data_IF_067269759605
#
_entry.id   IF_067269759605
#
_cell.length_a   1.000
_cell.length_b   1.000
_cell.length_c   1.000
_cell.angle_alpha   90.00
_cell.angle_beta   90.00
_cell.angle_gamma   90.00
#
_symmetry.space_group_name_H-M   'P 1'
#
loop_
_entity.id
_entity.type
_entity.pdbx_description
1 polymer ?
#
# COMPACT_ATOMS: atom_id res chain seq x y z
N UNK A 1 -9.39 -3.21 -7.34
CA UNK A 1 -9.76 -4.52 -6.85
C UNK A 1 -9.70 -3.95 -5.06
N UNK A 2 -10.66 -4.94 -4.51
CA UNK A 2 -10.46 -4.45 -3.54
C UNK A 2 -9.71 -5.70 -2.41
N UNK A 3 -9.29 -5.64 -1.34
CA UNK A 3 -8.51 -7.25 -0.63
C UNK A 3 -8.92 -6.58 0.68
N UNK A 4 -9.45 -8.00 1.27
CA UNK A 4 -9.82 -7.58 2.94
C UNK A 4 -8.20 -8.26 3.88
N UNK A 5 -8.58 -7.23 4.66
CA UNK A 5 -6.79 -7.71 5.31
C UNK A 5 -7.34 -8.01 6.30
N UNK A 6 -8.68 -7.00 7.29
CA UNK A 6 -8.95 -7.70 8.98
C UNK A 6 -10.31 -6.79 8.45
N UNK A 7 -11.17 -7.95 9.83
CA UNK A 7 -12.50 -7.48 10.12
C UNK A 7 -12.21 -6.96 11.31
N UNK A 8 -12.62 -6.01 11.93
CA UNK A 8 -11.99 -5.43 13.42
C UNK A 8 -13.36 -5.78 14.25
N UNK A 9 -13.20 -5.50 15.56
CA UNK A 9 -14.04 -6.07 16.94
C UNK A 9 -15.39 -5.47 16.70
N UNK A 10 -15.39 -4.35 16.28
CA UNK A 10 -16.95 -3.10 16.19
C UNK A 10 -17.45 -3.70 14.27
N UNK A 11 -16.55 -4.39 13.73
CA UNK A 11 -17.25 -5.36 12.53
C UNK A 11 -16.88 -4.45 11.46
N UNK A 12 -16.52 -3.85 11.81
CA UNK A 12 -15.82 -3.22 10.16
C UNK A 12 -15.05 -3.51 9.45
N UNK A 13 -14.52 -3.63 7.96
CA UNK A 13 -13.85 -3.79 7.35
C UNK A 13 -12.68 -3.16 7.05
N UNK A 14 -11.40 -3.70 7.56
CA UNK A 14 -10.37 -3.06 6.20
C UNK A 14 -9.71 -4.03 5.19
N UNK A 15 -9.55 -2.81 4.29
CA UNK A 15 -9.43 -3.48 3.01
C UNK A 15 -8.64 -2.59 2.35
N UNK A 16 -7.71 -3.59 1.58
CA UNK A 16 -6.96 -2.65 0.43
C UNK A 16 -7.23 -1.95 -0.68
N UNK A 17 -7.50 -0.83 -1.12
CA UNK A 17 -8.17 -0.17 -2.07
C UNK A 17 -7.24 0.49 -2.98
N UNK A 18 -6.97 0.11 -4.16
CA UNK A 18 -5.85 0.40 -4.96
C UNK A 18 -4.62 1.02 -4.07
N UNK A 19 -4.27 2.14 -4.32
CA UNK A 19 -2.84 2.08 -3.29
C UNK A 19 -3.10 2.72 -1.82
N UNK A 20 -4.12 2.42 -1.02
CA UNK A 20 -4.93 3.12 0.21
C UNK A 20 -5.34 2.08 0.81
N UNK A 21 -5.29 2.03 2.19
CA UNK A 21 -6.00 0.94 3.15
C UNK A 21 -7.43 1.68 3.68
N UNK A 22 -8.24 1.14 3.33
CA UNK A 22 -9.43 2.18 4.01
C UNK A 22 -10.71 1.00 4.86
N UNK A 23 -10.76 1.76 6.05
CA UNK A 23 -11.57 0.90 7.35
C UNK A 23 -13.16 1.71 6.74
N UNK A 24 -13.89 1.03 6.82
CA UNK A 24 -15.58 1.05 6.08
C UNK A 24 -15.60 1.93 4.58
N UNK A 25 -14.78 1.36 3.80
CA UNK A 25 -14.86 2.63 3.01
C UNK A 25 -13.82 3.73 2.77
N UNK A 26 -13.52 4.31 4.32
CA UNK A 26 -13.36 5.92 4.63
C UNK A 26 -11.58 5.75 4.87
N UNK A 27 -10.62 6.37 3.97
CA UNK A 27 -9.36 6.16 3.97
C UNK A 27 -8.80 6.19 5.45
N UNK A 28 -8.37 4.95 5.85
CA UNK A 28 -7.43 4.90 7.33
C UNK A 28 -6.29 5.10 6.81
N UNK A 29 -5.02 4.92 5.81
CA UNK A 29 -4.00 4.94 5.84
C UNK A 29 -3.46 4.47 4.13
N UNK A 30 -2.44 4.98 3.72
CA UNK A 30 -1.63 4.53 3.01
C UNK A 30 -0.33 4.44 3.04
N UNK A 31 0.24 3.83 4.01
CA UNK A 31 1.74 3.07 4.69
C UNK A 31 0.92 2.70 5.93
N UNK A 32 1.65 1.35 5.89
CA UNK A 32 1.98 0.69 7.65
C UNK A 32 3.19 1.27 8.45
N UNK A 33 2.85 1.64 9.16
CA UNK A 33 4.28 1.92 10.38
C UNK A 33 4.27 0.70 11.49
N UNK A 34 5.91 0.43 11.53
CA UNK A 34 6.13 -0.92 12.58
C UNK A 34 5.62 -0.36 13.78
N UNK A 35 5.36 -1.16 14.61
CA UNK A 35 5.02 -0.81 16.03
C UNK A 35 6.73 -0.61 16.23
N UNK A 36 7.34 -0.99 16.78
CA UNK A 36 8.45 -0.79 16.96
C UNK A 36 8.76 1.02 16.50
N UNK A 37 8.57 0.89 15.51
CA UNK A 37 8.82 2.45 15.53
C UNK A 37 8.23 3.61 15.51
N UNK A 38 6.88 3.08 16.02
CA UNK A 38 5.72 4.39 16.30
C UNK A 38 5.68 5.18 17.51
N UNK A 39 5.73 6.60 17.90
CA UNK A 39 5.84 6.98 19.22
C UNK A 39 5.45 6.43 20.58
N UNK A 40 3.98 6.18 20.36
CA UNK A 40 2.80 5.19 20.58
C UNK A 40 3.34 3.35 21.11
N UNK A 41 4.46 3.13 20.85
CA UNK A 41 4.54 1.76 20.74
C UNK A 41 4.30 0.86 22.33
N UNK A 42 4.44 1.44 23.41
CA UNK A 42 4.43 0.61 24.26
C UNK A 42 2.65 0.85 24.57
N UNK A 43 2.10 2.01 24.39
CA UNK A 43 0.50 1.75 24.22
C UNK A 43 -0.03 0.81 23.55
N UNK A 44 0.61 0.95 22.51
CA UNK A 44 -0.33 -0.04 21.49
C UNK A 44 -0.17 -1.27 21.87
N UNK A 45 1.49 -1.78 22.45
CA UNK A 45 1.49 -3.30 22.90
C UNK A 45 0.78 -3.62 24.27
N UNK A 46 0.48 -2.72 24.97
CA UNK A 46 -0.65 -3.19 26.27
C UNK A 46 -1.43 -3.28 25.90
N UNK A 47 -2.57 -3.00 24.38
CA UNK A 47 -3.85 -2.68 23.88
C UNK A 47 -3.88 -3.71 22.94
N UNK A 48 -2.64 -4.08 22.51
CA UNK A 48 -2.82 -5.39 21.46
C UNK A 48 -1.48 -6.12 21.31
N UNK A 49 -1.13 -6.86 22.05
CA UNK A 49 0.39 -7.41 21.86
C UNK A 49 0.60 -7.95 21.59
N UNK A 50 0.59 -8.48 19.96
CA UNK A 50 0.27 -9.14 19.11
C UNK A 50 0.67 -8.40 17.70
N UNK A 51 0.38 -6.81 17.94
CA UNK A 51 0.32 -5.85 17.12
C UNK A 51 1.75 -5.78 16.47
N UNK A 52 2.36 -5.65 14.63
CA UNK A 52 3.47 -5.70 14.51
C UNK A 52 3.45 -4.78 13.75
N UNK A 53 2.53 -4.23 13.44
CA UNK A 53 2.03 -2.42 12.36
C UNK A 53 1.00 -2.38 12.72
N UNK A 54 1.26 -0.96 12.57
CA UNK A 54 -0.40 0.27 12.42
C UNK A 54 -0.71 0.50 10.74
N UNK A 55 -1.77 0.90 10.46
CA UNK A 55 -2.53 0.94 9.18
C UNK A 55 -3.69 2.44 10.13
N UNK A 56 -3.20 3.33 9.91
CA UNK A 56 -3.45 4.30 10.81
C UNK A 56 -3.96 3.66 12.49
N UNK A 57 -5.73 3.40 12.53
CA UNK A 57 -5.47 3.41 13.78
C UNK A 57 -6.10 1.82 14.37
N UNK A 58 -5.49 1.01 12.89
CA UNK A 58 -5.82 -0.06 13.38
C UNK A 58 -4.81 -0.77 13.36
N UNK A 59 -4.73 -1.81 14.19
CA UNK A 59 -3.39 -2.32 14.37
C UNK A 59 -3.30 -3.86 13.55
N UNK A 60 -2.54 -4.38 13.63
CA UNK A 60 -2.42 -5.64 12.47
C UNK A 60 -1.36 -6.00 12.90
N UNK A 61 -2.05 -7.54 13.42
CA UNK A 61 -0.51 -8.87 12.69
C UNK A 61 0.64 -8.91 12.22
N UNK A 62 1.20 -9.59 12.48
CA UNK A 62 2.24 -10.00 11.14
C UNK A 62 1.66 -10.57 9.68
N UNK A 63 0.55 -11.03 10.05
CA UNK A 63 -0.18 -11.86 9.18
C UNK A 63 -0.84 -10.81 8.27
N UNK A 64 -1.48 -10.21 8.55
CA UNK A 64 -2.50 -8.79 8.32
C UNK A 64 -1.47 -8.08 7.82
N UNK A 65 -0.52 -7.63 7.92
CA UNK A 65 0.23 -6.68 7.75
C UNK A 65 1.32 -7.37 6.22
N UNK A 66 1.83 -8.53 6.68
CA UNK A 66 2.07 -8.89 4.96
C UNK A 66 1.16 -8.93 3.54
N UNK A 67 0.01 -9.30 4.19
CA UNK A 67 -1.48 -9.46 3.51
C UNK A 67 -1.80 -8.21 2.64
N UNK A 68 -1.99 -6.75 3.52
CA UNK A 68 -1.98 -5.87 3.27
C UNK A 68 -0.40 -5.40 2.73
N UNK A 69 0.96 -5.58 2.52
CA UNK A 69 1.71 -4.91 2.03
C UNK A 69 1.67 -5.83 0.61
N UNK A 70 1.39 -6.99 0.69
CA UNK A 70 1.25 -7.68 -0.51
C UNK A 70 0.64 -7.34 -1.61
N UNK A 71 -1.00 -6.79 -1.04
CA UNK A 71 -2.00 -6.17 -1.59
C UNK A 71 -1.58 -4.42 -2.13
N UNK A 72 -0.61 -3.84 -1.62
CA UNK A 72 -0.66 -2.84 -1.86
C UNK A 72 0.16 -2.42 -2.78
N UNK A 73 1.56 -4.18 -3.02
CA UNK A 73 2.43 -3.76 -4.36
C UNK A 73 2.12 -4.62 -5.64
N UNK A 74 0.86 -5.25 -4.73
CA UNK A 74 -0.14 -6.05 -6.26
C UNK A 74 -0.79 -4.29 -7.03
N UNK A 75 -1.64 -3.79 -6.44
CA UNK A 75 -1.81 -2.50 -6.73
C UNK A 75 -0.63 -1.89 -7.02
N UNK A 76 0.31 -0.94 -6.91
CA UNK A 76 1.07 -0.39 -7.40
C UNK A 76 1.95 -0.86 -9.14
N UNK A 77 1.71 -2.43 -8.65
CA UNK A 77 2.53 -2.81 -10.11
C UNK A 77 1.44 -3.06 -11.03
N UNK A 78 -0.33 -2.84 -10.37
CA UNK A 78 -1.43 -2.57 -11.62
C UNK A 78 -1.16 -1.28 -12.15
N UNK A 79 -0.98 0.06 -11.19
CA UNK A 79 -1.11 0.91 -11.52
C UNK A 79 0.25 1.79 -12.85
N UNK A 80 1.61 0.91 -12.35
CA UNK A 80 2.42 1.03 -13.30
C UNK A 80 2.73 0.39 -15.06
N UNK A 81 1.76 -0.97 -14.59
CA UNK A 81 1.47 -1.90 -15.39
C UNK A 81 0.28 -0.73 -16.55
N UNK A 82 -0.03 0.38 -16.30
CA UNK A 82 -0.96 1.21 -16.92
C UNK A 82 -0.30 1.87 -18.37
N UNK A 83 -1.35 1.35 -19.61
CA UNK A 83 -0.58 1.44 -20.78
C UNK A 83 -0.58 2.90 -21.09
N UNK A 84 -0.68 3.88 -20.38
CA UNK A 84 -0.26 5.15 -20.32
C UNK A 84 1.33 5.57 -19.90
N UNK A 85 1.35 4.61 -18.66
CA UNK A 85 2.97 5.01 -17.71
C UNK A 85 3.78 4.03 -18.87
N UNK A 86 3.33 3.00 -19.66
CA UNK A 86 4.25 2.19 -20.38
C UNK A 86 4.15 3.06 -21.29
N UNK A 87 3.58 3.05 -22.47
CA UNK A 87 3.69 4.62 -23.37
C UNK A 87 4.48 5.63 -23.51
N UNK A 88 4.41 6.15 -22.28
CA UNK A 88 5.10 7.14 -21.88
C UNK A 88 7.16 7.00 -21.87
N UNK A 89 7.19 5.88 -21.16
CA UNK A 89 8.64 4.97 -20.97
C UNK A 89 8.54 4.64 -22.20
N UNK A 90 8.21 4.08 -23.43
CA UNK A 90 8.30 3.61 -24.95
C UNK A 90 8.74 5.08 -25.80
N UNK A 91 7.96 6.05 -25.27
CA UNK A 91 8.18 7.25 -26.25
C UNK A 91 9.19 7.93 -26.02
N UNK A 92 9.74 8.06 -24.44
CA UNK A 92 11.25 8.99 -24.14
C UNK A 92 12.33 8.15 -24.51
N UNK A 93 11.88 6.57 -24.55
CA UNK A 93 13.23 5.84 -25.23
C UNK A 93 13.54 5.81 -26.74
N UNK A 94 12.31 6.13 -26.84
CA UNK A 94 12.23 6.65 -28.63
C UNK A 94 12.95 7.83 -29.11
N UNK A 95 12.98 7.99 -28.07
CA UNK A 95 12.86 9.74 -28.14
C UNK A 95 14.49 9.96 -28.34
N UNK A 96 15.07 9.17 -27.22
CA UNK A 96 16.43 8.80 -26.89
C UNK A 96 17.09 8.58 -27.52
N UNK A 97 16.70 7.28 -28.46
CA UNK A 97 17.28 6.46 -29.33
C UNK A 97 17.51 7.29 -30.49
N UNK A 98 16.41 8.04 -30.90
CA UNK A 98 16.45 9.40 -32.11
C UNK A 98 17.20 10.15 -32.23
N UNK A 99 17.82 10.53 -30.62
CA UNK A 99 18.88 11.66 -30.58
C UNK A 99 20.50 11.34 -30.48
N UNK A 100 20.22 9.66 -29.91
CA UNK A 100 21.61 9.23 -30.09
C UNK A 100 21.80 8.95 -31.32
N UNK A 101 21.12 8.66 -32.60
CA UNK A 101 21.28 8.30 -34.12
C UNK A 101 21.30 9.91 -34.61
N UNK A 102 21.23 11.06 -34.11
CA UNK A 102 21.62 11.94 -34.52
C UNK A 102 20.24 13.18 -35.34
N UNK A 103 19.36 12.18 -35.35
CA UNK A 103 18.22 12.85 -35.95
C UNK A 103 17.68 13.88 -35.34
N UNK A 104 17.85 14.83 -35.50
CA UNK A 104 16.64 16.45 -35.60
C UNK A 104 15.28 16.59 -35.95
#
# INVERSE_FOLDING_TARGET
MATLVKVTQDGRRLEVVGLALRLDGALEAVELVEVARHPHRLAILRAVPDATHMAGRVALTAAEAAAALAALQEAEADLLASPQAIHERFRIAALWKAREQGIE
#
